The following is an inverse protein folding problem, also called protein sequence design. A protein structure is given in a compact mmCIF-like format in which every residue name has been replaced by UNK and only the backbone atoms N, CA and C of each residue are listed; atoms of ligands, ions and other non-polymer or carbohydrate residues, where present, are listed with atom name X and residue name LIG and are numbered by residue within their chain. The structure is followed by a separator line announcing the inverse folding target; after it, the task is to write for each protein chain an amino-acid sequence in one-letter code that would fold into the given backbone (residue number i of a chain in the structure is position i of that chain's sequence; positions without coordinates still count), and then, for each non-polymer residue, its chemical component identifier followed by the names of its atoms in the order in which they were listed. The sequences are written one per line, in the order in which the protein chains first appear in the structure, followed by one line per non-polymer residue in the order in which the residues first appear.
data_IF_109090956453
#
_entry.id   IF_109090956453
#
_cell.length_a   1.000
_cell.length_b   1.000
_cell.length_c   1.000
_cell.angle_alpha   90.00
_cell.angle_beta   90.00
_cell.angle_gamma   90.00
#
_symmetry.space_group_name_H-M   'P 1'
#
loop_
_entity.id
_entity.type
_entity.pdbx_description
1 polymer ?
#
# COMPACT_ATOMS: atom_id res chain seq x y z
N UNK A 1 6.38 -7.82 -14.91
CA UNK A 1 6.84 -6.42 -14.31
C UNK A 1 7.90 -6.63 -13.58
N UNK A 2 9.02 -6.05 -13.64
CA UNK A 2 9.72 -6.16 -12.41
C UNK A 2 9.29 -5.99 -11.09
N UNK A 3 9.58 -6.97 -10.26
CA UNK A 3 9.35 -7.10 -8.84
C UNK A 3 9.06 -5.92 -8.40
N UNK A 4 10.76 -4.55 -8.43
CA UNK A 4 10.45 -3.59 -8.10
C UNK A 4 9.79 -2.45 -8.25
N UNK A 5 8.98 -3.00 -8.95
CA UNK A 5 7.96 -1.66 -10.07
C UNK A 5 6.82 -2.29 -9.10
N UNK A 6 6.27 -3.47 -9.02
CA UNK A 6 5.22 -3.65 -8.05
C UNK A 6 5.51 -3.29 -6.73
N UNK A 7 6.65 -3.55 -5.88
CA UNK A 7 7.07 -2.94 -4.53
C UNK A 7 6.52 -1.79 -4.46
N UNK A 8 7.18 -0.62 -5.49
CA UNK A 8 6.95 0.82 -5.48
C UNK A 8 5.29 1.36 -5.53
N UNK A 9 4.43 0.57 -6.47
CA UNK A 9 3.61 0.77 -6.54
C UNK A 9 3.01 0.94 -5.57
N UNK A 10 2.83 -0.84 -4.45
CA UNK A 10 2.35 -0.92 -3.39
C UNK A 10 2.79 0.04 -1.94
N UNK A 11 3.96 0.70 -1.69
CA UNK A 11 4.41 1.80 -1.33
C UNK A 11 3.75 3.10 -0.98
N UNK A 12 3.03 3.67 -2.40
CA UNK A 12 2.65 4.62 -3.07
C UNK A 12 1.22 3.72 -2.71
N UNK A 13 0.60 2.88 -2.79
CA UNK A 13 -0.61 2.49 -2.60
C UNK A 13 -1.03 3.01 -0.95
N UNK A 14 -0.23 2.04 -0.14
CA UNK A 14 -0.16 2.16 1.13
C UNK A 14 -0.16 3.97 1.88
N UNK A 15 0.34 4.80 1.36
CA UNK A 15 0.49 5.66 1.53
C UNK A 15 -0.64 6.49 0.95
N UNK A 16 -0.99 6.45 -0.30
CA UNK A 16 -2.25 7.13 -0.35
C UNK A 16 -3.69 6.65 0.81
N UNK A 17 -4.03 5.11 1.24
CA UNK A 17 -4.86 4.60 1.30
C UNK A 17 -4.97 5.62 3.07
N UNK A 18 -2.86 5.62 3.20
CA UNK A 18 -3.12 6.39 5.14
C UNK A 18 -3.97 8.10 5.31
N UNK A 19 -3.52 8.67 3.81
CA UNK A 19 -3.63 10.00 3.21
C UNK A 19 -5.29 9.83 3.35
N UNK A 20 -5.99 9.11 2.99
CA UNK A 20 -7.37 8.84 2.46
C UNK A 20 -8.14 8.78 4.07
N UNK A 21 -7.41 7.90 4.93
CA UNK A 21 -7.91 7.59 6.18
C UNK A 21 -7.81 8.80 7.07
N UNK A 22 -6.82 9.51 7.27
CA UNK A 22 -6.71 10.80 7.65
C UNK A 22 -7.46 11.70 7.31
N UNK A 23 -8.32 12.11 5.94
CA UNK A 23 -9.18 12.65 5.79
C UNK A 23 -10.44 12.62 5.90
N UNK A 24 -10.56 11.02 5.66
CA UNK A 24 -11.79 10.35 6.44
C UNK A 24 -12.14 10.16 7.98
N UNK A 25 -11.30 9.96 8.65
CA UNK A 25 -11.15 9.90 10.24
C UNK A 25 -11.71 11.41 11.05
N UNK A 26 -12.92 12.14 10.31
CA UNK A 26 -13.20 13.22 10.81
C UNK A 26 -14.50 12.28 12.02
N UNK A 27 -14.69 11.91 11.90
CA UNK A 27 -15.78 11.08 12.01
C UNK A 27 -15.43 9.69 13.37
N UNK A 28 -14.47 9.32 13.88
CA UNK A 28 -13.87 8.41 14.67
C UNK A 28 -12.94 7.92 15.35
N UNK A 29 -12.08 7.67 16.45
CA UNK A 29 -11.14 6.76 16.92
C UNK A 29 -11.03 5.88 16.60
N UNK A 30 -11.30 5.06 15.02
CA UNK A 30 -10.86 3.60 14.82
C UNK A 30 -9.27 3.40 14.23
N UNK A 31 -8.86 2.20 14.86
CA UNK A 31 -7.58 2.26 14.39
C UNK A 31 -7.88 1.23 12.74
N UNK A 32 -6.72 1.52 12.11
CA UNK A 32 -6.31 1.21 10.80
C UNK A 32 -5.64 0.07 10.61
N UNK A 33 -6.36 -0.91 9.61
CA UNK A 33 -5.83 -2.24 10.01
C UNK A 33 -4.86 -2.46 8.02
N UNK A 34 -4.06 -2.57 7.58
CA UNK A 34 -3.43 -2.29 6.25
C UNK A 34 -3.43 -4.04 5.68
N UNK A 35 -3.32 -4.49 4.79
CA UNK A 35 -3.32 -5.64 4.32
C UNK A 35 -2.57 -5.60 3.12
N UNK A 36 -0.93 -5.19 2.76
CA UNK A 36 -0.78 -5.69 1.94
C UNK A 36 -0.69 -6.72 0.92
N UNK A 37 -1.15 -6.99 -0.43
CA UNK A 37 -1.06 -8.16 -1.61
C UNK A 37 0.58 -8.69 -1.51
N UNK A 38 1.21 -7.95 -1.02
CA UNK A 38 2.70 -8.46 -1.28
C UNK A 38 3.47 -8.65 0.10
N UNK A 39 3.89 -10.04 0.27
CA UNK A 39 4.66 -10.12 1.45
C UNK A 39 6.15 -8.96 1.51
N UNK A 40 6.59 -8.92 0.60
CA UNK A 40 7.77 -8.38 0.52
C UNK A 40 7.54 -6.79 0.93
N UNK A 41 6.28 -5.58 0.63
CA UNK A 41 5.98 -4.78 1.20
C UNK A 41 6.01 -5.27 2.71
N UNK A 42 5.15 -6.30 2.96
CA UNK A 42 4.87 -6.49 4.47
C UNK A 42 6.65 -6.08 5.19
N UNK A 43 7.33 -7.20 4.82
CA UNK A 43 8.58 -7.32 5.34
C UNK A 43 9.18 -6.40 5.68
N UNK A 44 9.07 -4.88 4.97
CA UNK A 44 10.00 -4.09 4.91
C UNK A 44 9.21 -2.53 5.90
N UNK A 45 8.03 -3.15 6.43
CA UNK A 45 7.46 -2.58 7.44
C UNK A 45 7.60 -3.37 9.46
N UNK A 46 8.24 -4.60 9.09
CA UNK A 46 8.49 -5.29 10.02
C UNK A 46 9.64 -5.26 10.38
N UNK A 47 10.92 -4.91 9.08
CA UNK A 47 12.02 -5.25 9.03
C UNK A 47 12.65 -4.22 8.85
N UNK A 48 12.88 -2.98 9.17
CA UNK A 48 13.55 -1.66 8.82
C UNK A 48 15.11 -2.12 7.99
N UNK A 49 15.34 -3.40 8.20
CA UNK A 49 16.81 -3.38 7.54
C UNK A 49 16.70 -4.08 6.29
N UNK A 50 15.68 -4.31 5.99
CA UNK A 50 15.50 -4.87 4.29
C UNK A 50 14.66 -3.26 3.39
N UNK A 51 14.97 -2.39 4.03
CA UNK A 51 14.59 -1.58 3.11
C UNK A 51 15.27 -0.76 2.43
N UNK A 52 14.69 -1.17 0.93
CA UNK A 52 15.76 -0.54 -0.20
C UNK A 52 16.14 1.08 0.35
N UNK A 53 16.79 1.80 0.16
CA UNK A 53 17.18 3.05 0.54
C UNK A 53 16.93 3.59 -0.41
N UNK A 54 16.84 3.42 -1.90
CA UNK A 54 15.98 4.12 -2.96
C UNK A 54 14.81 4.31 -2.15
N UNK A 55 13.69 4.12 -1.55
CA UNK A 55 12.38 4.45 -1.24
C UNK A 55 12.53 5.31 -0.06
N UNK A 56 13.61 5.63 0.96
CA UNK A 56 13.48 6.55 2.02
C UNK A 56 12.53 7.37 2.38
N UNK A 57 12.72 8.08 1.43
CA UNK A 57 11.86 9.49 1.57
C UNK A 57 10.53 9.40 1.75
N UNK A 58 10.17 7.76 0.93
CA UNK A 58 8.85 7.40 0.91
C UNK A 58 8.26 6.73 2.40
N UNK A 59 9.62 5.99 2.61
CA UNK A 59 8.87 5.02 4.23
C UNK A 59 8.76 6.79 4.80
N UNK A 60 9.82 7.78 5.16
CA UNK A 60 10.04 8.53 6.82
C UNK A 60 7.85 9.47 5.77
N UNK A 61 7.66 9.20 4.93
CA UNK A 61 6.18 9.73 4.73
C UNK A 61 5.09 8.93 5.16
N UNK A 62 5.39 8.02 5.04
CA UNK A 62 4.11 6.62 5.63
C UNK A 62 4.48 6.60 6.98
N UNK A 63 6.03 6.70 7.88
CA UNK A 63 6.04 6.52 8.98
C UNK A 63 5.15 7.98 9.77
N UNK A 64 5.80 9.09 9.39
CA UNK A 64 5.17 9.89 9.51
C UNK A 64 3.31 10.00 9.58
N UNK A 65 2.85 9.66 8.60
CA UNK A 65 1.28 9.27 8.85
C UNK A 65 0.27 8.00 9.53
N UNK A 66 1.46 6.82 9.68
CA UNK A 66 1.21 6.32 10.99
C UNK A 66 1.58 7.12 12.43
N UNK A 67 2.07 7.50 12.40
CA UNK A 67 2.43 8.16 13.81
C UNK A 67 1.10 9.22 13.88
N UNK A 68 0.91 9.91 12.86
CA UNK A 68 -0.24 11.01 13.22
C UNK A 68 -2.06 9.76 13.20
N UNK A 69 -1.88 8.92 12.84
CA UNK A 69 -2.80 8.08 12.71
C UNK A 69 -2.96 7.62 13.83
N UNK A 70 -1.90 7.29 14.47
CA UNK A 70 -1.67 6.58 15.75
C UNK A 70 -2.00 5.26 15.92
N UNK A 71 -2.90 4.50 15.54
CA UNK A 71 -3.48 2.76 15.89
C UNK A 71 -3.11 2.06 14.76
N UNK A 72 -1.70 2.16 13.91
CA UNK A 72 -1.76 1.54 12.33
C UNK A 72 -1.13 0.28 12.90
N UNK A 73 -2.09 -0.80 12.22
CA UNK A 73 -1.50 -2.53 12.34
C UNK A 73 -1.46 -2.50 10.65
N UNK A 74 -0.21 -3.56 10.40
CA UNK A 74 0.28 -4.34 9.19
C UNK A 74 0.33 -5.54 9.56
N UNK A 75 -1.10 -6.34 8.66
CA UNK A 75 -0.77 -7.48 8.63
C UNK A 75 -0.87 -8.08 6.91
N UNK A 76 0.15 -9.49 6.66
CA UNK A 76 0.17 -10.15 5.65
C UNK A 76 -1.21 -11.17 5.82
N UNK A 77 -1.78 -10.84 5.22
CA UNK A 77 -2.79 -11.96 4.67
C UNK A 77 -2.83 -12.87 3.50
N UNK A 78 -3.01 -13.66 3.53
CA UNK A 78 -3.10 -14.96 2.40
C UNK A 78 -3.95 -14.76 1.29
N UNK A 79 -3.05 -14.35 0.42
CA UNK A 79 -3.71 -13.69 -0.90
C UNK A 79 -5.19 -14.52 -1.45
N UNK A 80 -5.67 -15.31 -0.69
CA UNK A 80 -7.29 -15.90 -1.04
C UNK A 80 -7.73 -15.14 -0.23
N UNK A 81 -7.71 -13.99 0.54
CA UNK A 81 -8.79 -13.35 1.05
C UNK A 81 -8.63 -12.17 0.25
N UNK A 82 -7.58 -11.58 -0.73
CA UNK A 82 -7.43 -10.44 -0.95
C UNK A 82 -8.24 -10.32 -2.73
N UNK A 83 -8.95 -11.39 -2.51
CA UNK A 83 -9.95 -11.34 -4.28
C UNK A 83 -10.50 -10.15 -4.47
N UNK A 84 -11.23 -9.08 -3.85
CA UNK A 84 -11.69 -7.90 -3.63
C UNK A 84 -10.52 -6.94 -4.33
N UNK A 85 -9.46 -6.62 -3.66
CA UNK A 85 -8.16 -5.46 -3.53
C UNK A 85 -7.77 -6.06 -4.87
N UNK A 86 -7.45 -7.52 -5.47
CA UNK A 86 -7.25 -7.58 -6.44
C UNK A 86 -7.65 -7.73 -8.01
N UNK A 87 -8.98 -7.97 -8.04
CA UNK A 87 -10.44 -7.49 -9.08
C UNK A 87 -10.29 -5.48 -9.49
N UNK A 88 -10.12 -4.90 -8.00
CA UNK A 88 -9.83 -3.50 -8.00
C UNK A 88 -8.53 -3.22 -8.80
N UNK A 89 -7.59 -3.71 -8.32
CA UNK A 89 -6.47 -3.36 -9.08
C UNK A 89 -6.27 -3.75 -10.30
N UNK A 90 -7.02 -4.49 -11.22
CA UNK A 90 -6.63 -5.35 -12.20
C UNK A 90 -7.73 -4.58 -12.79
N UNK A 91 -9.22 -4.10 -12.84
CA UNK A 91 -9.99 -3.29 -13.48
C UNK A 91 -9.43 -1.53 -13.88
N UNK A 92 -8.19 -1.07 -12.84
CA UNK A 92 -7.27 -0.05 -12.49
C UNK A 92 -6.35 0.06 -13.83
N UNK A 93 -5.38 -0.99 -13.69
CA UNK A 93 -4.59 -1.81 -15.00
C UNK A 93 -5.15 -1.72 -16.54
N UNK A 94 -6.76 -2.20 -16.27
CA UNK A 94 -6.97 -2.27 -18.12
C UNK A 94 -7.98 -0.90 -18.48
N UNK A 95 -7.51 0.18 -17.68
CA UNK A 95 -7.75 1.79 -18.07
C UNK A 95 -6.47 2.08 -19.12
N UNK A 96 -4.93 1.31 -18.67
CA UNK A 96 -3.67 1.77 -19.76
C UNK A 96 -3.65 1.14 -20.95
N UNK A 97 -4.60 0.45 -21.34
CA UNK A 97 -4.03 -0.51 -22.70
C UNK A 97 -4.23 0.84 -24.05
N UNK A 98 -3.00 0.88 -24.74
CA UNK A 98 -2.76 1.72 -26.31
C UNK A 98 -4.11 0.82 -27.20
N UNK A 99 -5.12 1.83 -27.46
CA UNK A 99 -5.81 1.55 -28.29
C UNK A 99 -5.20 1.40 -29.51
N UNK A 100 -4.30 0.35 -29.83
CA UNK A 100 -4.53 -0.06 -31.45
C UNK A 100 -5.59 -0.37 -32.27
N UNK A 101 -6.49 0.10 -32.85
CA UNK A 101 -6.94 0.25 -33.93
C UNK A 101 -6.71 -0.68 -34.98
N UNK A 102 -7.32 -1.30 -35.33
CA UNK A 102 -6.70 -2.12 -36.03
C UNK A 102 -6.27 -1.58 -37.61
#
# INVERSE_FOLDING_TARGET
ANTFDVCEAELRAIKLALELFLKASKFESHGLLIEPDSSTAVLWFIDASKQPWKFWELFKLIDNLVEKIGEVTFTNIFREANGLANALSKVGLSRHVPLVVS
#
